data_IF_728729701117
#
_entry.id   IF_728729701117
#
_cell.length_a   1.000
_cell.length_b   1.000
_cell.length_c   1.000
_cell.angle_alpha   90.00
_cell.angle_beta   90.00
_cell.angle_gamma   90.00
#
_symmetry.space_group_name_H-M   'P 1'
#
loop_
_entity.id
_entity.type
_entity.pdbx_description
1 polymer ?
#
# COMPACT_ATOMS: atom_id res chain seq x y z
N UNK A 1 106.62 23.53 -6.83
CA UNK A 1 105.15 24.66 -6.32
C UNK A 1 103.73 23.74 -7.07
N UNK A 2 103.24 22.24 -6.74
CA UNK A 2 102.02 22.62 -6.91
C UNK A 2 101.32 21.92 -5.17
N UNK A 3 102.35 21.44 -4.32
CA UNK A 3 101.90 20.49 -2.69
C UNK A 3 101.23 21.81 -2.36
N UNK A 4 102.01 23.07 -2.11
CA UNK A 4 101.65 23.53 -0.78
C UNK A 4 100.73 24.96 -1.01
N UNK A 5 99.85 24.49 -2.26
CA UNK A 5 98.76 25.28 -2.23
C UNK A 5 97.65 24.46 -2.15
N UNK A 6 98.01 23.27 -2.08
CA UNK A 6 96.57 22.65 -1.28
C UNK A 6 96.18 22.12 -0.33
N UNK A 7 97.44 22.34 0.69
CA UNK A 7 97.28 22.53 1.89
C UNK A 7 96.86 24.00 2.74
N UNK A 8 96.60 25.12 1.80
CA UNK A 8 96.64 26.07 2.74
C UNK A 8 94.99 27.07 2.18
N UNK A 9 94.23 25.71 1.76
CA UNK A 9 92.65 25.74 1.51
C UNK A 9 91.92 25.13 2.08
N UNK A 10 92.19 23.87 2.45
CA UNK A 10 91.41 22.40 2.82
C UNK A 10 91.37 22.48 4.42
N UNK A 11 92.24 23.59 5.78
CA UNK A 11 92.22 23.72 6.59
C UNK A 11 91.22 24.82 7.33
N UNK A 12 90.97 26.10 6.26
CA UNK A 12 89.58 26.65 6.75
C UNK A 12 88.44 26.33 5.88
N UNK A 13 88.40 25.84 5.45
CA UNK A 13 87.26 25.19 4.74
C UNK A 13 86.53 24.06 5.93
N UNK A 14 86.99 22.83 6.31
CA UNK A 14 87.57 21.81 7.36
C UNK A 14 86.56 22.58 8.76
N UNK A 15 87.56 23.97 8.93
CA UNK A 15 86.79 24.48 10.08
C UNK A 15 85.56 25.21 10.09
N UNK A 16 85.61 26.23 8.59
CA UNK A 16 83.77 26.56 8.63
C UNK A 16 83.11 25.34 8.94
N UNK A 17 83.26 24.52 8.19
CA UNK A 17 82.47 23.37 7.84
C UNK A 17 82.10 22.60 9.71
N UNK A 18 82.66 22.74 10.61
CA UNK A 18 83.03 21.86 11.70
C UNK A 18 81.93 23.40 12.87
N UNK A 19 81.94 24.50 12.62
CA UNK A 19 81.52 25.58 13.26
C UNK A 19 79.76 25.92 12.85
N UNK A 20 79.30 25.81 11.47
CA UNK A 20 78.36 25.66 10.65
C UNK A 20 77.40 24.77 11.41
N UNK A 21 77.63 23.79 12.12
CA UNK A 21 76.64 22.76 12.61
C UNK A 21 76.18 23.26 13.67
N UNK A 22 76.37 23.92 14.15
CA UNK A 22 75.99 24.35 16.14
C UNK A 22 74.96 25.33 16.17
N UNK A 23 75.41 26.69 14.93
CA UNK A 23 74.10 27.79 14.83
C UNK A 23 72.86 27.50 14.18
N UNK A 24 72.88 26.62 13.47
CA UNK A 24 71.09 26.20 12.62
C UNK A 24 70.81 25.37 13.66
N UNK A 25 71.59 24.79 14.83
CA UNK A 25 70.97 23.21 15.75
C UNK A 25 69.89 24.28 16.71
N UNK A 26 70.41 25.21 16.97
CA UNK A 26 69.71 25.64 17.71
C UNK A 26 68.78 26.67 17.49
N UNK A 27 68.53 27.64 16.19
CA UNK A 27 67.61 27.65 15.15
C UNK A 27 66.37 26.96 14.81
N UNK A 28 66.66 26.21 14.54
CA UNK A 28 66.05 24.92 13.92
C UNK A 28 65.13 24.07 15.34
N UNK A 29 65.84 24.00 16.25
CA UNK A 29 64.84 23.24 17.55
C UNK A 29 64.36 24.39 18.21
N UNK A 30 64.84 26.10 17.75
CA UNK A 30 63.31 27.15 18.10
C UNK A 30 62.20 27.26 17.40
N UNK A 31 62.94 26.96 16.00
CA UNK A 31 61.52 27.30 15.15
C UNK A 31 60.82 26.21 14.96
N UNK A 32 61.27 24.83 15.08
CA UNK A 32 60.53 23.50 15.28
C UNK A 32 60.06 23.74 16.78
N UNK A 33 60.21 23.64 17.38
CA UNK A 33 59.81 23.97 19.19
C UNK A 33 58.77 24.82 18.97
N UNK A 34 58.39 25.80 18.22
CA UNK A 34 57.53 27.35 17.78
C UNK A 34 56.77 26.52 17.14
N UNK A 35 56.84 25.59 15.96
CA UNK A 35 56.33 25.23 15.00
C UNK A 35 54.95 23.92 15.93
N UNK A 36 55.90 23.32 16.75
CA UNK A 36 55.09 22.12 17.80
C UNK A 36 54.14 22.51 18.46
N UNK A 37 54.45 23.80 18.94
CA UNK A 37 53.57 24.19 19.80
C UNK A 37 52.81 24.77 18.88
N UNK A 38 52.39 25.34 17.86
CA UNK A 38 51.48 25.88 17.30
C UNK A 38 51.09 25.05 16.39
N UNK A 39 51.48 23.97 16.30
CA UNK A 39 50.50 22.30 15.59
C UNK A 39 49.84 21.91 17.15
N UNK A 40 50.58 21.70 17.93
CA UNK A 40 49.91 21.21 19.17
C UNK A 40 48.32 21.70 19.70
N UNK A 41 48.56 23.39 19.74
CA UNK A 41 47.43 23.85 19.64
C UNK A 41 46.13 24.28 18.78
N UNK A 42 46.89 23.72 17.34
CA UNK A 42 45.57 23.45 16.48
C UNK A 42 45.26 22.36 16.02
N UNK A 43 46.29 21.26 16.76
CA UNK A 43 45.63 19.61 16.97
C UNK A 43 44.28 19.91 18.12
N UNK A 44 44.92 20.31 19.12
CA UNK A 44 43.83 20.43 20.58
C UNK A 44 42.64 21.48 20.08
N UNK A 45 42.73 22.11 19.21
CA UNK A 45 41.37 22.88 18.93
C UNK A 45 40.83 22.03 18.08
N UNK A 46 41.48 21.11 16.75
CA UNK A 46 40.62 20.18 15.84
C UNK A 46 40.43 18.96 16.80
N UNK A 47 40.54 18.29 17.73
CA UNK A 47 40.30 17.40 18.22
C UNK A 47 38.61 17.68 19.13
N UNK A 48 39.30 18.99 20.26
CA UNK A 48 37.48 19.79 20.56
C UNK A 48 36.49 19.89 19.90
N UNK A 49 36.77 20.58 18.25
CA UNK A 49 35.47 20.28 17.42
C UNK A 49 35.35 19.44 16.83
N UNK A 50 36.37 17.93 16.81
CA UNK A 50 35.68 16.81 16.37
C UNK A 50 34.77 16.37 17.37
N UNK A 51 35.62 16.16 18.98
CA UNK A 51 34.63 15.27 19.78
C UNK A 51 33.01 16.13 19.78
N UNK A 52 33.01 17.54 19.62
CA UNK A 52 31.58 17.92 19.89
C UNK A 52 31.25 18.17 18.21
N UNK A 53 31.51 17.84 17.10
CA UNK A 53 31.10 17.40 15.87
C UNK A 53 30.16 15.85 16.19
N UNK A 54 31.30 14.94 16.52
CA UNK A 54 30.78 13.37 17.28
C UNK A 54 29.91 13.36 17.81
N UNK A 55 29.70 14.05 18.85
CA UNK A 55 28.45 14.22 19.97
C UNK A 55 26.90 14.57 19.07
N UNK A 56 27.38 15.49 18.17
CA UNK A 56 25.89 16.21 17.57
C UNK A 56 25.37 15.13 16.11
N UNK A 57 26.69 14.59 15.68
CA UNK A 57 26.60 13.41 14.64
C UNK A 57 25.88 12.22 15.57
N UNK A 58 26.09 11.65 16.49
CA UNK A 58 25.54 10.42 17.39
C UNK A 58 24.01 10.87 17.78
N UNK A 59 23.35 11.86 18.60
CA UNK A 59 22.40 12.31 18.92
C UNK A 59 21.53 12.60 17.51
N UNK A 60 22.18 12.98 16.59
CA UNK A 60 21.27 13.23 15.27
C UNK A 60 20.65 11.87 14.77
N UNK A 61 21.88 10.90 14.85
CA UNK A 61 21.82 9.74 14.15
C UNK A 61 20.83 8.81 15.12
N UNK A 62 21.18 8.86 16.48
CA UNK A 62 19.96 8.37 17.32
C UNK A 62 18.56 8.77 17.33
N UNK A 63 18.11 9.96 17.00
CA UNK A 63 17.01 10.87 16.51
C UNK A 63 16.76 10.34 15.46
N UNK A 64 17.40 10.14 14.57
CA UNK A 64 17.19 9.62 12.64
C UNK A 64 16.08 7.96 12.91
N UNK A 65 17.28 7.33 13.69
CA UNK A 65 16.44 5.88 13.89
C UNK A 65 15.56 5.55 14.39
N UNK A 66 15.28 6.74 15.64
CA UNK A 66 13.76 6.41 16.36
C UNK A 66 12.84 6.69 15.75
N UNK A 67 12.92 7.95 14.72
CA UNK A 67 11.90 8.56 13.39
C UNK A 67 12.06 7.47 12.40
N UNK A 68 13.02 6.37 12.18
CA UNK A 68 12.82 5.47 11.41
C UNK A 68 12.04 4.13 11.63
N UNK A 69 11.95 3.88 13.08
CA UNK A 69 11.55 2.98 13.55
C UNK A 69 9.85 2.91 13.53
N UNK A 70 10.05 4.34 13.92
CA UNK A 70 8.45 4.62 14.11
C UNK A 70 7.90 4.94 12.43
N UNK A 71 8.24 5.44 11.83
CA UNK A 71 7.44 5.71 10.51
C UNK A 71 7.48 4.05 9.27
N UNK A 72 8.34 3.04 10.33
CA UNK A 72 8.76 1.83 9.78
C UNK A 72 6.81 0.87 10.50
N UNK A 73 6.98 1.14 11.29
CA UNK A 73 5.38 0.83 12.61
C UNK A 73 4.40 1.10 11.99
N UNK A 74 4.13 2.64 11.38
CA UNK A 74 2.93 3.36 10.78
C UNK A 74 3.38 2.89 9.60
N UNK A 75 4.02 3.01 8.29
CA UNK A 75 4.14 2.26 7.46
C UNK A 75 3.41 1.03 7.66
N UNK A 76 3.93 -0.15 8.28
CA UNK A 76 3.26 -1.18 8.60
C UNK A 76 1.73 -0.87 8.89
N UNK A 77 1.34 -0.56 9.99
CA UNK A 77 -0.04 -0.87 10.11
C UNK A 77 -0.57 0.26 8.80
N UNK A 78 -0.63 1.02 8.37
CA UNK A 78 -1.45 1.78 6.75
C UNK A 78 -1.10 0.16 6.22
N UNK A 79 -0.11 -0.24 5.67
CA UNK A 79 -0.42 -1.49 5.00
C UNK A 79 -1.25 -2.80 5.43
N UNK A 80 -1.30 -2.72 6.74
CA UNK A 80 -1.85 -3.86 7.32
C UNK A 80 -3.77 -3.43 6.87
N UNK A 81 -3.92 -1.99 7.05
CA UNK A 81 -5.51 -0.99 7.10
C UNK A 81 -5.49 -1.09 5.62
N UNK A 82 -5.01 -1.03 4.57
CA UNK A 82 -4.92 -0.94 3.24
C UNK A 82 -5.42 -2.54 2.76
N UNK A 83 -4.45 -3.50 2.95
CA UNK A 83 -4.93 -4.85 2.92
C UNK A 83 -6.17 -5.65 3.41
N UNK A 84 -6.87 -4.89 4.59
CA UNK A 84 -8.00 -4.97 5.16
C UNK A 84 -9.09 -4.36 4.39
N UNK A 85 -8.47 -3.38 4.09
CA UNK A 85 -10.05 -2.63 3.34
C UNK A 85 -10.19 -3.25 1.87
N UNK A 86 -9.11 -3.87 0.99
CA UNK A 86 -9.26 -4.25 0.04
C UNK A 86 -9.82 -5.48 0.03
N UNK A 87 -9.80 -6.62 1.00
CA UNK A 87 -9.93 -7.66 1.40
C UNK A 87 -11.84 -7.39 2.08
N UNK A 88 -12.11 -6.57 2.07
CA UNK A 88 -13.68 -6.16 2.80
C UNK A 88 -14.75 -5.82 1.57
N UNK A 89 -13.55 -4.82 0.51
CA UNK A 89 -14.12 -4.33 -0.43
C UNK A 89 -14.26 -5.29 -1.08
N UNK A 90 -13.44 -6.72 -1.75
CA UNK A 90 -13.34 -7.47 -2.61
C UNK A 90 -14.86 -8.87 -1.67
N UNK A 91 -14.88 -8.80 -0.36
CA UNK A 91 -16.01 -9.39 0.05
C UNK A 91 -17.66 -8.46 -0.22
N UNK A 92 -17.85 -7.25 -0.13
CA UNK A 92 -18.94 -6.44 -0.27
C UNK A 92 -18.99 -6.71 -2.21
N UNK A 93 -17.85 -6.38 -2.63
CA UNK A 93 -18.29 -6.83 -4.63
C UNK A 93 -19.18 -8.14 -4.83
N UNK A 94 -18.04 -9.12 -3.94
CA UNK A 94 -19.06 -10.82 -4.39
C UNK A 94 -20.45 -10.89 -4.22
N UNK A 95 -20.37 -10.10 -2.92
CA UNK A 95 -21.86 -10.17 -1.99
C UNK A 95 -22.75 -9.62 -2.88
N UNK A 96 -22.50 -8.36 -3.60
CA UNK A 96 -23.46 -7.22 -4.43
C UNK A 96 -23.47 -8.27 -5.82
N UNK A 97 -22.87 -8.57 -6.30
CA UNK A 97 -22.55 -9.48 -7.47
C UNK A 97 -23.25 -10.74 -7.57
N UNK A 98 -23.81 -11.01 -6.30
CA UNK A 98 -24.36 -12.69 -6.04
C UNK A 98 -26.04 -11.90 -6.31
N UNK A 99 -26.32 -10.47 -5.45
CA UNK A 99 -27.16 -10.27 -4.95
C UNK A 99 -27.96 -9.27 -6.65
N UNK A 100 -27.30 -8.73 -7.00
CA UNK A 100 -27.50 -8.05 -8.45
C UNK A 100 -27.73 -9.64 -9.44
N UNK A 101 -27.20 -10.59 -9.48
CA UNK A 101 -27.31 -11.54 -10.61
C UNK A 101 -28.34 -12.48 -9.94
N UNK A 102 -28.55 -12.52 -8.77
CA UNK A 102 -30.13 -13.16 -8.56
C UNK A 102 -31.07 -12.26 -8.51
N UNK A 103 -31.40 -11.12 -8.25
CA UNK A 103 -32.12 -10.10 -8.02
C UNK A 103 -33.63 -10.36 -8.80
N UNK A 104 -33.52 -10.56 -10.10
CA UNK A 104 -34.70 -10.97 -10.76
C UNK A 104 -35.16 -12.71 -11.25
N UNK A 105 -34.32 -13.71 -10.92
CA UNK A 105 -34.32 -14.78 -10.90
C UNK A 105 -35.79 -15.36 -10.21
N UNK A 106 -36.61 -15.85 -10.57
CA UNK A 106 -37.89 -16.03 -10.21
C UNK A 106 -38.06 -17.67 -10.12
N UNK A 107 -38.58 -18.45 -9.37
CA UNK A 107 -38.92 -19.75 -9.21
C UNK A 107 -40.17 -20.09 -9.72
N UNK A 108 -40.59 -20.89 -10.38
CA UNK A 108 -42.19 -20.77 -10.66
C UNK A 108 -42.50 -21.96 -9.51
N UNK A 109 -43.43 -21.40 -8.69
CA UNK A 109 -43.71 -22.24 -7.17
C UNK A 109 -44.55 -23.30 -7.88
N UNK A 110 -45.87 -22.86 -8.56
CA UNK A 110 -46.79 -23.50 -8.59
C UNK A 110 -48.06 -22.91 -9.93
N UNK A 111 -48.50 -23.70 -10.73
CA UNK A 111 -48.59 -23.39 -11.98
C UNK A 111 -50.50 -23.72 -11.71
N UNK A 112 -51.19 -23.04 -11.63
CA UNK A 112 -52.81 -22.90 -11.33
C UNK A 112 -53.41 -22.80 -12.63
N UNK A 113 -54.24 -23.80 -13.11
CA UNK A 113 -55.44 -23.60 -13.98
C UNK A 113 -56.97 -23.35 -13.95
N UNK A 114 -57.36 -22.21 -13.62
CA UNK A 114 -58.11 -21.88 -13.47
C UNK A 114 -59.38 -21.78 -14.99
N UNK A 115 -60.20 -22.89 -14.61
CA UNK A 115 -61.46 -23.03 -15.66
C UNK A 115 -62.38 -22.27 -15.23
N UNK A 116 -63.01 -20.99 -16.79
CA UNK A 116 -63.97 -20.23 -16.69
C UNK A 116 -65.34 -21.00 -16.93
N UNK A 117 -66.34 -20.74 -16.07
CA UNK A 117 -67.34 -21.19 -16.66
C UNK A 117 -68.16 -20.52 -17.85
N UNK A 118 -68.90 -21.08 -18.96
CA UNK A 118 -69.23 -20.23 -20.15
C UNK A 118 -70.28 -19.21 -19.76
N UNK A 119 -69.79 -18.02 -20.11
CA UNK A 119 -70.24 -16.69 -20.33
C UNK A 119 -70.03 -16.10 -18.21
N UNK A 120 -69.24 -16.56 -17.76
CA UNK A 120 -69.12 -16.25 -16.68
C UNK A 120 -67.33 -15.88 -16.27
N UNK A 121 -67.65 -14.15 -15.36
CA UNK A 121 -66.06 -13.85 -15.09
C UNK A 121 -65.64 -14.39 -14.03
N UNK A 122 -66.80 -14.80 -13.02
CA UNK A 122 -66.25 -15.47 -11.55
C UNK A 122 -65.52 -16.38 -11.31
N UNK A 123 -64.69 -16.53 -10.78
CA UNK A 123 -63.88 -17.56 -9.94
C UNK A 123 -65.18 -18.57 -8.79
N UNK A 124 -64.82 -19.83 -9.19
CA UNK A 124 -65.13 -20.84 -8.67
C UNK A 124 -65.14 -20.36 -7.11
N UNK A 125 -65.56 -20.86 -5.79
CA UNK A 125 -65.05 -21.23 -4.66
C UNK A 125 -63.53 -21.40 -4.54
N UNK A 126 -63.81 -22.57 -4.86
CA UNK A 126 -61.97 -23.61 -5.03
C UNK A 126 -60.93 -22.03 -5.28
N UNK A 127 -61.35 -21.42 -6.86
CA UNK A 127 -60.34 -20.30 -7.18
C UNK A 127 -60.23 -18.95 -6.41
N UNK A 128 -61.30 -18.70 -5.56
CA UNK A 128 -61.44 -17.65 -4.64
C UNK A 128 -60.13 -18.28 -3.70
N UNK A 129 -60.11 -19.33 -2.71
CA UNK A 129 -59.55 -19.69 -1.95
C UNK A 129 -58.63 -20.00 -2.50
N UNK A 130 -57.93 -20.28 -3.75
CA UNK A 130 -56.24 -20.73 -3.96
C UNK A 130 -55.66 -19.27 -3.99
N UNK A 131 -56.59 -18.05 -4.70
CA UNK A 131 -55.63 -17.06 -4.57
C UNK A 131 -55.51 -16.08 -4.02
N UNK A 132 -55.77 -16.25 -2.37
CA UNK A 132 -55.93 -15.23 -1.39
C UNK A 132 -54.51 -15.11 -0.67
N UNK A 133 -53.82 -14.62 -1.69
CA UNK A 133 -52.60 -14.12 -1.53
C UNK A 133 -52.62 -12.20 -1.82
N UNK A 134 -51.84 -11.46 -0.83
CA UNK A 134 -51.02 -10.31 -1.77
C UNK A 134 -50.44 -10.04 -2.72
N UNK A 135 -50.81 -8.71 -3.51
CA UNK A 135 -50.62 -7.93 -4.86
C UNK A 135 -49.70 -7.66 -4.88
N UNK A 136 -48.31 -7.44 -5.17
CA UNK A 136 -46.85 -7.00 -5.45
C UNK A 136 -47.04 -6.51 -6.96
N UNK A 137 -47.27 -7.75 -7.71
CA UNK A 137 -46.51 -7.20 -9.33
C UNK A 137 -47.78 -8.44 -9.49
N UNK A 138 -48.79 -8.01 -11.10
CA UNK A 138 -49.27 -9.27 -12.22
C UNK A 138 -48.53 -8.91 -13.35
N UNK A 139 -47.93 -9.81 -13.86
CA UNK A 139 -48.10 -9.88 -15.29
C UNK A 139 -49.27 -10.45 -16.45
N UNK A 140 -50.15 -9.71 -17.10
CA UNK A 140 -50.93 -10.57 -17.75
C UNK A 140 -50.59 -10.53 -19.01
N UNK A 141 -50.64 -11.40 -19.91
CA UNK A 141 -50.91 -11.64 -21.50
C UNK A 141 -51.79 -12.60 -22.35
N UNK A 142 -52.64 -11.51 -22.77
CA UNK A 142 -53.66 -12.44 -23.49
C UNK A 142 -53.31 -12.87 -24.59
N UNK A 143 -53.56 -14.14 -24.59
CA UNK A 143 -53.03 -15.52 -25.85
C UNK A 143 -54.30 -15.24 -27.06
N UNK A 144 -55.64 -14.66 -26.93
CA UNK A 144 -56.65 -14.40 -28.02
C UNK A 144 -57.41 -16.12 -27.84
N UNK A 145 -58.30 -16.50 -28.99
CA UNK A 145 -58.54 -17.20 -29.32
C UNK A 145 -57.65 -18.80 -29.60
N UNK A 146 -57.66 -19.78 -28.50
CA UNK A 146 -56.92 -20.70 -28.86
C UNK A 146 -57.46 -22.26 -30.04
N UNK A 147 -56.95 -21.79 -31.30
CA UNK A 147 -57.41 -21.99 -32.36
C UNK A 147 -56.82 -23.85 -32.38
N UNK A 148 -56.50 -24.35 -31.22
CA UNK A 148 -55.76 -25.84 -31.55
C UNK A 148 -57.09 -26.90 -31.99
N UNK A 149 -56.62 -27.74 -32.81
CA UNK A 149 -57.70 -28.57 -33.42
C UNK A 149 -57.41 -29.91 -32.34
N UNK A 150 -58.64 -30.32 -32.06
CA UNK A 150 -59.13 -31.60 -31.11
C UNK A 150 -58.78 -31.38 -29.27
N UNK A 151 -58.92 -30.03 -29.23
CA UNK A 151 -59.71 -29.55 -27.89
C UNK A 151 -60.88 -29.05 -27.18
N UNK A 152 -61.91 -30.12 -26.77
CA UNK A 152 -62.80 -29.44 -26.66
C UNK A 152 -63.19 -27.96 -26.35
N UNK A 153 -64.51 -27.21 -26.56
CA UNK A 153 -64.39 -25.97 -26.66
C UNK A 153 -64.49 -24.94 -25.20
N UNK A 154 -64.78 -26.02 -24.11
CA UNK A 154 -65.38 -25.93 -22.95
C UNK A 154 -63.59 -26.07 -21.92
N UNK A 155 -62.47 -26.51 -22.81
CA UNK A 155 -61.45 -26.38 -21.93
C UNK A 155 -60.28 -25.44 -23.07
N UNK A 156 -61.11 -24.87 -23.99
CA UNK A 156 -60.22 -23.51 -24.60
C UNK A 156 -60.51 -22.16 -24.12
N UNK A 157 -61.31 -21.96 -22.98
CA UNK A 157 -61.56 -20.94 -22.02
C UNK A 157 -60.99 -20.78 -20.86
N UNK A 158 -59.60 -20.98 -20.49
CA UNK A 158 -58.71 -21.25 -19.44
C UNK A 158 -58.15 -19.81 -18.60
N UNK A 159 -57.59 -19.43 -17.50
CA UNK A 159 -56.70 -18.76 -17.37
C UNK A 159 -55.45 -19.61 -16.75
N UNK A 160 -54.16 -18.94 -17.23
CA UNK A 160 -52.88 -19.91 -16.41
C UNK A 160 -52.35 -19.26 -15.73
N UNK A 161 -52.58 -19.17 -14.29
CA UNK A 161 -51.57 -18.78 -13.33
C UNK A 161 -50.58 -19.10 -12.96
N UNK A 162 -49.18 -18.24 -13.34
CA UNK A 162 -48.16 -18.86 -12.49
C UNK A 162 -47.59 -18.05 -11.48
N UNK A 163 -47.29 -18.80 -10.63
CA UNK A 163 -46.97 -17.97 -9.17
C UNK A 163 -45.95 -18.30 -9.40
N UNK A 164 -44.67 -16.50 -9.34
CA UNK A 164 -43.46 -16.64 -9.33
C UNK A 164 -42.88 -16.18 -7.98
N UNK A 165 -42.26 -16.92 -7.31
CA UNK A 165 -41.66 -16.52 -6.16
C UNK A 165 -40.20 -16.59 -6.16
N UNK A 166 -39.51 -15.09 -5.00
CA UNK A 166 -38.53 -15.24 -4.88
C UNK A 166 -37.40 -16.44 -4.49
N UNK A 167 -36.35 -16.92 -6.04
CA UNK A 167 -35.45 -17.79 -5.36
C UNK A 167 -35.37 -17.31 -4.18
N UNK A 168 -35.14 -18.02 -3.13
CA UNK A 168 -34.15 -17.95 -1.81
C UNK A 168 -33.03 -18.83 -2.33
N UNK A 169 -31.87 -17.87 -2.10
CA UNK A 169 -30.22 -18.52 -2.10
C UNK A 169 -30.02 -19.53 -0.76
#
# INVERSE_FOLDING_TARGET
MRQAVKLGVVLPAVMLLASGCVATRGWVTEHVGKKEVEIDQRVAGVDKKLTEETQRVDQKVDGVDTKLTQTSEVARGARERADGAYTKADETNSRLTRLWSNRNVRKEAETYQILFGFDKWDLNDAGQTTLGIELPRIHLVGLGPIAEKGTPNKDKRRVTVKLMVAQED
#
